data_IF_807799195646
#
_entry.id   IF_807799195646
#
_cell.length_a   1.000
_cell.length_b   1.000
_cell.length_c   1.000
_cell.angle_alpha   90.00
_cell.angle_beta   90.00
_cell.angle_gamma   90.00
#
_symmetry.space_group_name_H-M   'P 1'
#
loop_
_entity.id
_entity.type
_entity.pdbx_description
1 polymer ?
#
# COMPACT_ATOMS: atom_id res chain seq x y z
N UNK A 1 -7.62 -12.74 -24.81
CA UNK A 1 -7.94 -11.79 -23.74
C UNK A 1 -6.69 -11.62 -22.65
N UNK A 2 -6.07 -10.52 -22.49
CA UNK A 2 -4.90 -10.12 -21.74
C UNK A 2 -5.48 -9.16 -20.72
N UNK A 3 -5.34 -9.89 -19.57
CA UNK A 3 -5.70 -8.76 -18.71
C UNK A 3 -4.56 -8.33 -18.19
N UNK A 4 -5.31 -6.68 -18.07
CA UNK A 4 -4.21 -5.89 -17.61
C UNK A 4 -4.41 -5.87 -16.42
N UNK A 5 -3.09 -6.04 -15.44
CA UNK A 5 -2.82 -6.20 -14.18
C UNK A 5 -3.07 -4.90 -13.42
N UNK A 6 -3.95 -3.87 -13.11
CA UNK A 6 -4.59 -2.81 -12.92
C UNK A 6 -3.87 -3.23 -11.68
N UNK A 7 -3.02 -1.99 -10.83
CA UNK A 7 -2.68 -1.92 -9.52
C UNK A 7 -3.08 -0.49 -8.36
N UNK A 8 -3.70 -0.12 -7.42
CA UNK A 8 -3.50 0.93 -7.05
C UNK A 8 -2.24 1.50 -6.01
N UNK A 9 -1.52 2.36 -6.11
CA UNK A 9 -0.47 2.49 -5.02
C UNK A 9 -0.76 3.47 -4.03
N UNK A 10 -0.35 2.83 -2.58
CA UNK A 10 -0.43 3.60 -1.65
C UNK A 10 1.11 4.16 -1.34
N UNK A 11 0.99 5.62 -0.47
CA UNK A 11 2.31 5.51 -0.06
C UNK A 11 2.46 5.67 1.74
N UNK A 12 3.32 5.44 2.18
CA UNK A 12 3.19 5.30 3.26
C UNK A 12 3.83 6.87 4.03
N UNK A 13 3.47 7.67 5.03
CA UNK A 13 4.29 9.05 4.94
C UNK A 13 5.59 8.97 5.21
N UNK A 14 6.60 9.60 4.95
CA UNK A 14 7.68 9.68 5.27
C UNK A 14 8.00 9.39 7.04
N UNK A 15 8.86 8.64 8.06
CA UNK A 15 9.19 8.54 9.12
C UNK A 15 10.50 8.35 9.75
N UNK A 16 10.81 8.26 10.81
CA UNK A 16 11.76 7.70 11.27
C UNK A 16 12.15 6.35 11.49
N UNK A 17 13.02 5.77 11.65
CA UNK A 17 12.92 4.01 12.11
C UNK A 17 11.97 3.41 12.98
N UNK A 18 11.93 4.52 14.44
CA UNK A 18 11.46 4.32 15.28
C UNK A 18 9.40 4.07 15.20
N UNK A 19 9.05 4.92 13.96
CA UNK A 19 7.95 5.10 13.90
C UNK A 19 7.24 4.36 12.50
N UNK A 20 8.60 3.86 11.65
CA UNK A 20 8.28 2.92 10.34
C UNK A 20 7.37 2.14 10.25
N UNK A 21 7.33 1.12 11.01
CA UNK A 21 6.22 -0.35 11.22
C UNK A 21 5.28 0.22 11.69
N UNK A 22 4.81 1.28 12.84
CA UNK A 22 3.27 2.18 13.00
C UNK A 22 3.24 2.60 11.72
N UNK A 23 3.88 3.16 10.74
CA UNK A 23 3.01 3.89 9.38
C UNK A 23 2.62 2.84 8.26
N UNK A 24 3.74 1.62 8.88
CA UNK A 24 2.92 0.29 7.55
C UNK A 24 1.51 -0.08 8.05
N UNK A 25 1.44 -0.22 9.24
CA UNK A 25 0.21 -1.29 9.59
C UNK A 25 -1.04 -0.28 9.94
N UNK A 26 -0.38 0.90 9.94
CA UNK A 26 -1.87 2.69 10.06
C UNK A 26 -2.42 2.48 8.59
N UNK A 27 -1.40 2.50 7.31
CA UNK A 27 -1.66 2.28 6.28
C UNK A 27 -2.19 1.10 5.70
N UNK A 28 -2.00 -0.50 5.88
CA UNK A 28 -2.88 -1.37 6.07
C UNK A 28 -4.31 -1.26 6.65
N UNK A 29 -3.87 -0.82 7.50
CA UNK A 29 -5.81 -0.85 8.80
C UNK A 29 -6.62 0.31 7.95
N UNK A 30 -5.85 1.06 7.34
CA UNK A 30 -6.92 2.63 6.66
C UNK A 30 -7.17 1.86 4.56
N UNK A 31 -6.21 0.76 4.17
CA UNK A 31 -6.76 0.22 3.36
C UNK A 31 -7.61 -0.67 3.00
N UNK A 32 -7.34 -1.46 4.36
CA UNK A 32 -8.40 -2.17 4.69
C UNK A 32 -10.00 -2.37 5.23
N UNK A 33 -9.73 -1.01 6.14
CA UNK A 33 -10.96 -0.88 6.86
C UNK A 33 -11.52 0.58 6.25
N UNK A 34 -10.65 1.31 5.71
CA UNK A 34 -11.57 2.25 4.85
C UNK A 34 -11.35 2.46 3.43
N UNK A 35 -10.45 2.22 2.92
CA UNK A 35 -10.32 2.36 1.66
C UNK A 35 -11.38 1.11 0.73
N UNK A 36 -10.34 0.46 1.08
CA UNK A 36 -10.96 -0.73 0.14
C UNK A 36 -12.85 -0.87 -0.04
N UNK A 37 -13.71 -0.85 1.24
CA UNK A 37 -15.27 -1.16 1.29
C UNK A 37 -15.32 0.00 0.52
N UNK A 38 -15.12 1.39 0.46
CA UNK A 38 -15.90 2.52 -0.28
C UNK A 38 -14.99 2.73 -1.41
N UNK A 39 -14.22 2.52 -1.93
CA UNK A 39 -13.07 2.39 -3.16
C UNK A 39 -13.98 2.40 -4.48
N UNK A 40 -15.08 1.67 -4.44
CA UNK A 40 -15.28 1.17 -5.26
C UNK A 40 -14.60 -0.53 -6.30
N UNK A 41 -13.57 -0.32 -6.19
CA UNK A 41 -12.72 -1.31 -6.23
C UNK A 41 -13.26 -2.95 -5.56
N UNK A 42 -12.32 -3.64 -6.33
CA UNK A 42 -12.37 -5.50 -5.68
C UNK A 42 -11.05 -5.72 -5.83
N UNK A 43 -10.46 -6.16 -4.81
CA UNK A 43 -8.97 -6.53 -4.41
C UNK A 43 -9.39 -7.90 -5.40
N UNK A 44 -8.72 -8.21 -6.57
CA UNK A 44 -8.03 -8.85 -7.17
C UNK A 44 -6.86 -10.26 -7.01
N UNK A 45 -7.77 -11.22 -7.71
CA UNK A 45 -6.84 -12.41 -7.15
C UNK A 45 -5.19 -12.47 -7.73
N UNK A 46 -4.37 -12.01 -6.67
CA UNK A 46 -2.91 -11.80 -7.02
C UNK A 46 -2.05 -11.34 -6.16
N UNK A 47 -0.62 -10.83 -6.26
CA UNK A 47 -0.11 -10.35 -5.02
C UNK A 47 0.01 -9.27 -4.79
N UNK A 48 0.30 -9.18 -3.29
CA UNK A 48 0.42 -7.45 -3.01
C UNK A 48 1.61 -7.83 -2.73
N UNK A 49 1.95 -6.21 -3.28
CA UNK A 49 4.30 -6.12 -2.73
C UNK A 49 4.07 -4.68 -2.12
N UNK A 50 5.64 -4.69 -1.62
CA UNK A 50 6.15 -3.16 -0.58
C UNK A 50 7.00 -3.15 -1.25
N UNK A 51 7.30 -1.84 -1.61
CA UNK A 51 8.70 -1.49 -2.03
C UNK A 51 8.98 -0.62 -0.79
N UNK A 52 10.29 -0.64 -0.05
CA UNK A 52 11.16 0.16 0.91
C UNK A 52 11.94 1.38 0.27
N UNK A 53 11.43 1.95 0.45
CA UNK A 53 12.11 3.27 0.27
C UNK A 53 12.94 3.86 1.43
N UNK A 54 14.18 4.57 1.80
CA UNK A 54 15.26 4.97 2.43
C UNK A 54 15.67 5.77 1.72
N UNK A 55 15.38 7.46 2.19
CA UNK A 55 16.10 8.59 1.78
C UNK A 55 16.61 9.47 2.94
N UNK A 56 17.60 9.93 2.93
CA UNK A 56 18.48 11.08 4.03
C UNK A 56 17.71 10.71 5.70
N UNK A 57 17.79 9.31 6.01
CA UNK A 57 17.00 8.51 7.04
C UNK A 57 16.15 8.74 7.73
N UNK A 58 15.32 8.93 6.52
CA UNK A 58 13.83 8.82 6.59
C UNK A 58 13.26 7.87 6.17
N UNK A 59 12.13 6.83 6.33
CA UNK A 59 11.53 5.87 5.91
C UNK A 59 10.01 5.98 5.36
N UNK A 60 9.81 5.26 4.24
CA UNK A 60 8.55 5.14 3.96
C UNK A 60 8.43 3.95 2.95
N UNK A 61 7.01 3.34 2.58
CA UNK A 61 6.95 2.26 1.53
C UNK A 61 5.78 2.41 0.28
N UNK A 62 5.82 1.78 -0.47
CA UNK A 62 5.00 1.74 -1.78
C UNK A 62 4.28 0.84 -1.25
N UNK A 63 2.76 0.60 -1.33
CA UNK A 63 2.24 -0.70 -1.32
C UNK A 63 1.10 -0.51 -2.57
N UNK A 64 1.13 -1.75 -3.48
CA UNK A 64 0.76 -2.33 -4.57
C UNK A 64 -0.33 -2.63 -4.32
N UNK A 65 -1.46 -2.95 -4.51
CA UNK A 65 -3.36 -3.93 -4.26
C UNK A 65 -3.52 -3.68 -5.15
N UNK A 66 -3.74 -5.40 -6.27
CA UNK A 66 -3.94 -5.83 -7.26
C UNK A 66 -5.67 -5.49 -7.38
N UNK A 67 -6.09 -4.76 -8.24
CA UNK A 67 -8.11 -4.27 -8.31
C UNK A 67 -8.23 -4.74 -10.01
N UNK A 68 -9.53 -4.33 -9.49
CA UNK A 68 -10.92 -5.01 -10.70
C UNK A 68 -12.21 -4.17 -10.26
#
# INVERSE_FOLDING_TARGET
MWVLFTAYVFSTPKTSHYDFVNAIHRTWDYINSIWLPNSGYRRAAGYEFETYIEESRTFSEKIYIPIV
#
